data_IF_844418175146
#
_entry.id   IF_844418175146
#
_cell.length_a   1.000
_cell.length_b   1.000
_cell.length_c   1.000
_cell.angle_alpha   90.00
_cell.angle_beta   90.00
_cell.angle_gamma   90.00
#
_symmetry.space_group_name_H-M   'P 1'
#
loop_
_entity.id
_entity.type
_entity.pdbx_description
1 polymer ?
#
# COMPACT_ATOMS: atom_id res chain seq x y z
N UNK A 1 12.08 1.10 22.94
CA UNK A 1 11.14 0.96 22.60
C UNK A 1 10.70 1.07 21.28
N UNK A 2 9.35 0.59 20.89
CA UNK A 2 9.21 0.21 19.61
C UNK A 2 8.40 1.53 18.92
N UNK A 3 8.01 2.53 19.65
CA UNK A 3 7.52 3.48 19.01
C UNK A 3 8.22 4.25 17.64
N UNK A 4 7.72 4.42 16.49
CA UNK A 4 8.28 4.94 15.49
C UNK A 4 7.28 5.29 14.66
N UNK A 5 6.97 6.39 13.96
CA UNK A 5 5.75 7.01 12.90
C UNK A 5 6.58 7.58 11.70
N UNK A 6 6.66 7.00 10.97
CA UNK A 6 7.33 7.66 9.36
C UNK A 6 6.19 8.62 9.05
N UNK A 7 6.86 9.80 8.91
CA UNK A 7 5.46 10.61 7.64
C UNK A 7 5.49 10.14 6.09
N UNK A 8 5.01 9.58 5.96
CA UNK A 8 4.27 8.62 4.64
C UNK A 8 3.64 9.67 4.10
N UNK A 9 3.56 10.14 2.61
CA UNK A 9 2.68 10.85 2.14
C UNK A 9 1.18 9.80 2.07
N UNK A 10 -0.04 10.34 2.19
CA UNK A 10 -0.93 10.21 1.65
C UNK A 10 -1.62 10.09 0.64
N UNK A 11 -1.71 8.54 -0.12
CA UNK A 11 -2.16 8.95 -1.94
C UNK A 11 -3.95 7.79 -1.67
N UNK A 12 -4.25 8.41 -2.01
CA UNK A 12 -6.10 8.32 -2.19
C UNK A 12 -6.01 7.27 -3.89
N UNK A 13 -7.07 6.38 -3.55
CA UNK A 13 -6.60 5.81 -4.78
C UNK A 13 -7.78 6.05 -5.91
N UNK A 14 -8.89 7.09 -5.40
CA UNK A 14 -9.96 7.55 -6.10
C UNK A 14 -9.66 9.05 -6.14
N UNK A 15 -8.43 9.74 -5.65
CA UNK A 15 -8.34 11.39 -5.75
C UNK A 15 -7.03 11.79 -6.14
N UNK A 16 -6.91 12.53 -7.01
CA UNK A 16 -5.72 12.99 -7.07
C UNK A 16 -4.89 13.82 -5.92
N UNK A 17 -3.91 14.21 -6.17
CA UNK A 17 -2.88 15.39 -5.30
C UNK A 17 -3.93 16.34 -4.35
N UNK A 18 -4.70 16.92 -5.68
CA UNK A 18 -5.70 17.90 -5.38
C UNK A 18 -6.95 17.44 -4.64
N UNK A 19 -7.37 16.56 -3.97
CA UNK A 19 -8.40 16.02 -3.70
C UNK A 19 -9.22 15.71 -4.51
N UNK A 20 -9.09 16.21 -6.25
CA UNK A 20 -9.93 15.59 -7.22
C UNK A 20 -10.93 14.27 -7.42
N UNK A 21 -11.33 14.07 -8.35
CA UNK A 21 -11.62 12.64 -8.13
C UNK A 21 -10.59 12.39 -9.77
N UNK A 22 -9.94 10.82 -9.74
CA UNK A 22 -9.20 10.55 -10.60
C UNK A 22 -10.02 10.27 -11.94
N UNK A 23 -10.05 11.21 -13.05
CA UNK A 23 -10.79 11.13 -14.04
C UNK A 23 -9.60 10.51 -15.47
N UNK A 24 -10.64 9.09 -15.68
CA UNK A 24 -9.81 8.74 -16.99
C UNK A 24 -10.91 8.26 -18.24
N UNK A 25 -10.90 8.58 -19.55
CA UNK A 25 -11.32 8.00 -20.35
C UNK A 25 -11.94 6.40 -20.52
N UNK A 26 -12.98 6.50 -20.50
CA UNK A 26 -13.72 5.02 -20.42
C UNK A 26 -13.73 4.53 -21.92
N UNK A 27 -13.57 2.79 -22.32
CA UNK A 27 -13.83 2.44 -23.38
C UNK A 27 -14.49 3.09 -24.54
N UNK A 28 -15.48 4.47 -24.12
CA UNK A 28 -16.52 4.68 -24.74
C UNK A 28 -15.80 6.23 -25.32
N UNK A 29 -14.45 6.85 -24.65
CA UNK A 29 -14.24 7.94 -24.69
C UNK A 29 -14.52 9.18 -23.69
N UNK A 30 -15.60 8.35 -23.34
CA UNK A 30 -16.08 9.60 -21.52
C UNK A 30 -15.50 9.13 -20.46
N UNK A 31 -15.34 10.48 -20.05
CA UNK A 31 -14.58 10.77 -18.74
C UNK A 31 -15.43 10.23 -17.81
N UNK A 32 -14.52 9.20 -17.23
CA UNK A 32 -15.23 8.49 -15.51
C UNK A 32 -14.48 8.54 -14.66
N UNK A 33 -15.06 8.44 -13.42
CA UNK A 33 -14.30 8.30 -12.51
C UNK A 33 -13.44 7.17 -12.48
N UNK A 34 -12.04 6.87 -11.92
CA UNK A 34 -11.47 5.79 -12.01
C UNK A 34 -10.83 5.55 -10.93
N UNK A 35 -9.77 4.17 -10.50
CA UNK A 35 -9.20 4.27 -9.32
C UNK A 35 -10.23 2.91 -8.41
N UNK A 36 -11.20 2.56 -8.42
CA UNK A 36 -11.91 1.52 -7.80
C UNK A 36 -11.29 0.41 -7.27
N UNK A 37 -10.00 0.11 -8.15
CA UNK A 37 -9.33 -0.82 -8.08
C UNK A 37 -7.81 -0.57 -7.51
N UNK A 38 -7.63 0.83 -7.41
CA UNK A 38 -6.32 0.95 -7.47
C UNK A 38 -5.66 0.98 -6.01
N UNK A 39 -6.04 0.69 -5.27
CA UNK A 39 -5.45 0.24 -3.79
C UNK A 39 -4.07 0.37 -3.57
N UNK A 40 -3.78 -0.97 -4.66
CA UNK A 40 -2.12 -1.47 -4.38
C UNK A 40 -1.03 -0.21 -5.45
N UNK A 41 -2.32 0.09 -6.33
CA UNK A 41 -0.67 1.39 -6.80
C UNK A 41 -0.63 2.59 -6.15
N UNK A 42 -1.82 3.21 -5.34
CA UNK A 42 -1.61 4.19 -4.44
C UNK A 42 -0.93 3.99 -3.55
N UNK A 43 -0.81 2.65 -2.54
CA UNK A 43 0.05 2.07 -1.66
C UNK A 43 1.47 2.05 -2.27
N UNK A 44 1.86 1.58 -3.03
CA UNK A 44 3.26 1.47 -3.68
C UNK A 44 3.50 3.06 -4.11
N UNK A 45 2.76 3.94 -4.83
CA UNK A 45 3.03 5.21 -4.38
C UNK A 45 3.47 5.71 -3.34
N UNK A 46 2.56 5.59 -2.13
CA UNK A 46 2.93 6.19 -0.86
C UNK A 46 4.60 5.65 -0.42
N UNK A 47 4.91 4.33 -0.82
CA UNK A 47 6.30 3.76 -0.71
C UNK A 47 7.05 4.04 -1.01
N UNK A 48 6.94 4.63 -2.59
CA UNK A 48 7.71 5.61 -3.54
C UNK A 48 8.07 6.96 -2.82
N UNK A 49 7.25 7.54 -2.46
CA UNK A 49 7.13 9.35 -2.13
C UNK A 49 7.45 9.61 -1.06
N UNK A 50 7.60 8.20 0.20
CA UNK A 50 8.38 8.70 1.46
C UNK A 50 9.97 8.91 1.12
N UNK A 51 10.79 8.09 0.16
CA UNK A 51 12.14 8.11 -0.07
C UNK A 51 12.17 9.48 -1.30
N UNK A 52 10.90 9.64 -2.51
CA UNK A 52 11.22 10.57 -3.30
C UNK A 52 10.37 11.19 -3.50
N UNK A 53 9.80 12.56 -2.91
CA UNK A 53 8.39 13.16 -3.78
C UNK A 53 8.23 13.33 -5.31
N UNK A 54 7.31 12.73 -5.95
CA UNK A 54 7.23 13.04 -7.51
C UNK A 54 5.61 13.23 -7.95
N UNK A 55 5.14 13.77 -8.83
CA UNK A 55 4.02 13.36 -9.15
C UNK A 55 3.30 12.12 -9.45
N UNK A 56 2.20 12.16 -9.45
CA UNK A 56 1.48 10.70 -9.67
C UNK A 56 2.00 10.82 -11.03
N UNK A 57 2.21 9.93 -11.54
CA UNK A 57 1.98 10.10 -13.55
C UNK A 57 1.11 9.31 -14.03
N UNK A 58 0.07 9.69 -13.36
CA UNK A 58 -1.45 8.43 -13.37
C UNK A 58 -1.15 7.03 -13.12
N UNK A 59 -2.02 6.19 -13.29
CA UNK A 59 -1.83 5.04 -13.65
C UNK A 59 -1.29 4.33 -14.62
N UNK A 60 -0.04 3.75 -14.53
CA UNK A 60 0.58 3.04 -15.83
C UNK A 60 -0.23 2.22 -16.63
N UNK A 61 -0.41 2.12 -17.93
CA UNK A 61 -1.08 1.77 -19.31
C UNK A 61 -2.00 0.63 -18.94
N UNK A 62 -0.47 -0.29 -18.63
CA UNK A 62 -0.94 -1.73 -18.28
C UNK A 62 -1.63 -1.59 -16.99
N UNK A 63 -2.26 -0.65 -16.47
CA UNK A 63 -3.45 -1.20 -15.09
C UNK A 63 -4.41 -0.37 -15.10
N UNK A 64 -4.58 0.17 -16.42
CA UNK A 64 -5.82 1.28 -16.59
C UNK A 64 -7.46 0.70 -17.03
N UNK A 65 -7.24 -0.48 -16.12
CA UNK A 65 -8.39 -1.19 -16.76
C UNK A 65 -9.44 -1.04 -15.36
N UNK A 66 -9.45 -0.25 -14.17
CA UNK A 66 -9.51 -0.12 -13.23
C UNK A 66 -9.75 -1.82 -12.42
N UNK A 67 -8.77 -2.85 -12.82
CA UNK A 67 -8.63 -3.58 -12.25
C UNK A 67 -7.87 -4.15 -10.78
N UNK A 68 -7.93 -4.96 -10.31
CA UNK A 68 -7.41 -5.33 -9.15
C UNK A 68 -5.86 -5.98 -9.71
N UNK A 69 -5.23 -6.28 -8.71
CA UNK A 69 -3.85 -7.06 -9.22
C UNK A 69 -3.99 -8.46 -9.08
N UNK A 70 -4.04 -9.55 -10.00
CA UNK A 70 -3.89 -10.98 -9.75
C UNK A 70 -2.66 -10.94 -8.73
N UNK A 71 -2.76 -12.57 -8.09
CA UNK A 71 -1.45 -12.88 -6.86
C UNK A 71 -0.08 -12.76 -7.40
N UNK A 72 0.04 -13.13 -9.00
CA UNK A 72 0.68 -13.36 -9.53
C UNK A 72 1.62 -11.86 -10.18
N UNK A 73 0.64 -10.86 -10.75
CA UNK A 73 0.89 -9.15 -11.11
C UNK A 73 1.49 -8.50 -9.92
N UNK A 74 1.36 -8.90 -8.57
CA UNK A 74 1.97 -7.99 -7.31
C UNK A 74 3.49 -8.20 -7.46
N UNK A 75 4.68 -9.62 -8.52
CA UNK A 75 5.85 -9.39 -8.41
C UNK A 75 6.31 -8.42 -10.02
N UNK A 76 4.74 -8.15 -10.67
CA UNK A 76 5.26 -7.44 -11.70
C UNK A 76 5.10 -5.46 -11.46
N UNK A 77 4.29 -5.83 -10.28
CA UNK A 77 4.17 -4.70 -9.68
C UNK A 77 5.70 -3.77 -8.81
N UNK A 78 5.86 -4.95 -8.04
CA UNK A 78 6.98 -4.42 -7.70
C UNK A 78 8.22 -4.21 -8.34
N UNK A 79 8.74 -4.79 -9.82
CA UNK A 79 9.62 -4.41 -10.66
C UNK A 79 9.46 -2.95 -11.16
N UNK A 80 8.24 -3.16 -11.14
CA UNK A 80 7.63 -1.55 -12.11
C UNK A 80 8.13 -0.55 -11.35
N UNK A 81 7.74 -0.66 -9.59
CA UNK A 81 7.95 0.03 -8.83
C UNK A 81 8.79 0.29 -8.10
N UNK A 82 10.21 -0.33 -8.53
CA UNK A 82 11.25 -0.45 -7.60
C UNK A 82 10.96 -1.02 -6.50
N UNK A 83 10.40 -1.68 -5.96
CA UNK A 83 9.87 -2.45 -4.77
C UNK A 83 10.28 -3.74 -4.37
N UNK A 84 10.81 -4.29 -3.50
CA UNK A 84 11.66 -6.04 -3.35
C UNK A 84 10.29 -5.91 -2.50
N UNK A 85 10.16 -7.25 -2.66
CA UNK A 85 9.76 -8.89 -1.59
C UNK A 85 10.90 -8.39 -0.14
N UNK A 86 9.70 -8.70 1.03
CA UNK A 86 10.05 -9.26 1.89
C UNK A 86 10.35 -10.25 2.96
N UNK A 87 10.36 -11.20 3.22
CA UNK A 87 9.68 -12.28 4.08
C UNK A 87 9.25 -11.91 5.48
N UNK A 88 7.49 -12.79 5.77
CA UNK A 88 6.83 -12.47 6.41
C UNK A 88 7.53 -13.50 7.64
N UNK A 89 8.02 -12.30 9.28
CA UNK A 89 8.18 -12.94 10.31
C UNK A 89 7.79 -14.32 10.42
N UNK A 90 8.69 -14.83 11.79
CA UNK A 90 8.27 -16.18 11.47
C UNK A 90 7.75 -16.09 12.88
N UNK A 91 7.23 -15.10 13.77
CA UNK A 91 6.65 -15.21 14.89
C UNK A 91 5.29 -14.04 14.64
N UNK A 92 5.08 -13.91 13.03
CA UNK A 92 4.38 -12.82 12.95
C UNK A 92 4.56 -11.30 12.52
N UNK A 93 3.87 -10.31 12.25
CA UNK A 93 3.70 -9.02 12.65
C UNK A 93 4.09 -7.93 13.85
N UNK A 94 4.87 -8.55 15.14
CA UNK A 94 4.43 -7.80 16.07
C UNK A 94 5.10 -6.28 16.14
N UNK A 95 4.51 -5.65 17.19
CA UNK A 95 4.99 -4.16 16.94
C UNK A 95 6.11 -3.97 16.75
N UNK A 96 6.80 -4.60 17.62
CA UNK A 96 8.83 -4.63 17.73
C UNK A 96 9.21 -5.16 16.19
N UNK A 97 8.60 -6.36 15.61
CA UNK A 97 9.10 -6.47 14.27
C UNK A 97 8.57 -5.70 13.36
N UNK A 98 7.78 -5.17 13.37
CA UNK A 98 7.33 -4.18 12.21
C UNK A 98 8.02 -2.91 12.40
N UNK A 99 7.87 -2.40 13.82
CA UNK A 99 9.41 -1.19 14.14
C UNK A 99 10.75 -1.22 13.57
N UNK A 100 11.09 -2.24 13.51
CA UNK A 100 12.64 -2.95 13.30
C UNK A 100 12.37 -2.93 11.47
N UNK A 101 11.35 -3.70 10.74
CA UNK A 101 11.11 -3.41 9.49
C UNK A 101 11.08 -2.01 8.84
N UNK A 102 10.25 -0.98 9.46
CA UNK A 102 9.82 0.54 9.12
C UNK A 102 11.41 1.25 9.83
N UNK A 103 12.15 1.14 10.33
CA UNK A 103 13.42 1.61 10.71
C UNK A 103 14.35 1.37 9.50
N UNK A 104 14.26 -0.29 8.83
CA UNK A 104 15.33 -0.86 8.05
C UNK A 104 14.66 -0.36 6.57
N UNK A 105 13.91 -0.18 6.02
CA UNK A 105 13.17 -0.12 5.00
C UNK A 105 12.03 0.68 4.69
N UNK A 106 11.61 1.42 5.93
CA UNK A 106 10.99 2.56 5.34
C UNK A 106 9.22 2.33 5.44
N UNK A 107 8.49 2.57 4.95
CA UNK A 107 7.29 2.42 4.64
C UNK A 107 6.74 0.76 4.58
N UNK A 108 5.73 0.01 4.80
CA UNK A 108 5.93 -1.37 4.32
C UNK A 108 4.34 -1.27 3.61
N UNK A 109 4.26 -1.72 2.11
CA UNK A 109 3.32 -2.00 1.48
C UNK A 109 3.14 -3.40 1.90
N UNK A 110 1.73 -3.60 2.23
CA UNK A 110 1.03 -4.93 3.05
C UNK A 110 -0.37 -4.87 2.26
N UNK A 111 -0.27 -6.74 1.52
CA UNK A 111 -1.64 -7.19 0.69
C UNK A 111 -2.24 -7.92 1.78
N UNK A 112 -3.82 -7.74 2.03
CA UNK A 112 -4.60 -7.84 2.95
C UNK A 112 -5.83 -7.99 2.46
N UNK A 113 -7.09 -8.42 3.35
CA UNK A 113 -8.62 -8.11 3.41
C UNK A 113 -8.54 -7.39 4.39
N UNK A 114 -8.03 -6.04 4.23
CA UNK A 114 -8.61 -4.91 5.35
C UNK A 114 -9.25 -4.10 4.97
N UNK A 115 -10.50 -4.54 4.31
CA UNK A 115 -11.36 -3.48 4.37
C UNK A 115 -12.64 -3.54 5.23
N UNK A 116 -13.12 -3.08 6.17
CA UNK A 116 -14.10 -3.15 7.07
C UNK A 116 -15.58 -3.66 6.84
N UNK A 117 -16.31 -4.27 6.95
CA UNK A 117 -16.98 -5.08 5.76
C UNK A 117 -17.03 -5.58 4.05
N UNK A 118 -15.89 -5.83 4.29
CA UNK A 118 -15.32 -6.64 2.74
C UNK A 118 -14.48 -7.42 2.88
N UNK A 119 -14.54 -8.67 4.07
CA UNK A 119 -13.54 -9.27 4.33
C UNK A 119 -13.48 -10.48 3.48
N UNK A 120 -13.42 -10.35 1.60
CA UNK A 120 -13.19 -11.23 0.70
C UNK A 120 -12.26 -10.26 -0.31
N UNK A 121 -12.74 -9.29 0.50
CA UNK A 121 -11.89 -8.17 -0.73
C UNK A 121 -10.68 -7.93 -0.71
N UNK A 122 -9.73 -8.38 -1.42
CA UNK A 122 -8.55 -7.91 -1.70
C UNK A 122 -8.11 -6.27 -1.26
N UNK A 123 -7.56 -6.02 -0.61
CA UNK A 123 -6.69 -4.40 -0.44
C UNK A 123 -5.36 -4.53 -0.02
N UNK A 124 -4.70 -3.13 -0.30
CA UNK A 124 -3.71 -3.03 -0.36
C UNK A 124 -3.42 -1.79 1.03
N UNK A 125 -2.60 -1.73 1.81
CA UNK A 125 -2.33 -0.60 2.80
C UNK A 125 -0.94 -0.47 2.87
N UNK A 126 -0.85 -0.01 3.65
CA UNK A 126 1.03 0.63 3.91
C UNK A 126 1.48 0.94 5.34
N UNK A 127 1.84 0.42 5.89
CA UNK A 127 2.28 0.52 7.33
C UNK A 127 2.98 1.10 7.28
N UNK A 128 2.91 2.29 8.59
CA UNK A 128 3.71 4.15 8.20
C UNK A 128 3.94 4.11 10.02
N UNK A 129 3.48 3.30 11.09
CA UNK A 129 4.26 3.41 12.15
C UNK A 129 3.87 2.32 13.36
N UNK A 130 4.43 2.25 14.40
CA UNK A 130 3.91 1.89 16.13
C UNK A 130 3.99 2.72 17.03
N UNK A 131 2.68 2.84 17.46
CA UNK A 131 2.62 3.59 18.75
C UNK A 131 2.14 2.95 20.18
N UNK A 132 2.58 1.79 20.47
CA UNK A 132 2.51 0.56 21.56
C UNK A 132 0.61 0.78 21.97
N UNK A 133 0.15 -0.15 22.10
CA UNK A 133 0.04 -1.38 21.41
C UNK A 133 -0.47 -1.37 20.01
N UNK A 134 -0.69 -0.31 19.28
CA UNK A 134 -1.30 0.00 17.97
C UNK A 134 -0.14 0.20 17.05
N UNK A 135 -0.33 -0.55 15.60
CA UNK A 135 0.22 -0.63 14.23
C UNK A 135 -0.50 0.68 13.22
N UNK A 136 0.10 1.67 13.26
CA UNK A 136 -0.41 3.13 12.01
C UNK A 136 -0.16 2.45 10.75
N UNK A 137 -1.57 3.01 9.76
CA UNK A 137 -1.30 2.33 8.66
C UNK A 137 -2.15 3.50 7.45
N UNK A 138 -1.54 3.80 6.28
CA UNK A 138 -2.60 4.38 5.30
C UNK A 138 -3.44 3.78 4.83
N UNK A 139 -4.49 3.89 4.03
CA UNK A 139 -5.85 3.10 3.76
C UNK A 139 -6.20 3.88 2.68
N UNK A 140 -5.36 3.62 0.60
CA UNK A 140 -5.86 4.10 -0.11
C UNK A 140 -7.53 4.32 0.17
N UNK A 141 -8.62 3.48 0.13
CA UNK A 141 -9.85 3.57 0.31
C UNK A 141 -10.05 4.69 0.50
N UNK A 142 -10.56 4.86 1.98
CA UNK A 142 -10.44 6.41 2.87
C UNK A 142 -9.13 6.63 3.52
N UNK A 143 -8.61 7.46 2.57
CA UNK A 143 -7.30 8.19 2.44
C UNK A 143 -7.03 8.91 3.47
N UNK A 144 -6.79 8.28 5.21
CA UNK A 144 -6.31 8.69 6.04
C UNK A 144 -5.37 7.82 7.19
N UNK A 145 -5.01 8.09 7.99
CA UNK A 145 -3.68 7.36 8.87
C UNK A 145 -5.17 7.09 9.45
N UNK A 146 -4.66 5.67 10.33
CA UNK A 146 -5.42 4.60 10.76
C UNK A 146 -4.63 3.71 11.91
N UNK A 147 -5.27 3.58 12.78
CA UNK A 147 -4.42 2.52 14.01
C UNK A 147 -5.52 1.34 14.22
N UNK A 148 -4.66 -0.24 13.95
CA UNK A 148 -4.79 -0.96 14.69
C UNK A 148 -4.25 -2.01 15.19
N UNK A 149 -4.82 -2.71 16.41
CA UNK A 149 -3.43 -3.97 16.98
C UNK A 149 -3.49 -4.61 15.92
N UNK A 150 -1.50 -5.13 16.51
CA UNK A 150 -0.76 -6.06 15.80
C UNK A 150 -1.59 -7.28 14.87
N UNK A 151 -2.67 -7.88 15.73
CA UNK A 151 -3.19 -9.12 15.30
C UNK A 151 -4.26 -8.80 14.58
N UNK A 152 -4.70 -7.35 14.57
CA UNK A 152 -6.02 -7.48 13.29
C UNK A 152 -4.85 -7.60 12.31
N UNK A 153 -3.75 -6.21 11.95
CA UNK A 153 -2.89 -6.54 10.76
C UNK A 153 -2.88 -8.17 10.03
N UNK A 154 -1.88 -9.08 11.40
CA UNK A 154 -1.90 -10.58 11.01
C UNK A 154 -3.14 -11.52 10.59
N UNK A 155 -4.39 -10.97 11.14
CA UNK A 155 -5.51 -12.07 10.78
C UNK A 155 -6.24 -11.57 9.37
N UNK A 156 -5.56 -10.25 8.61
CA UNK A 156 -6.08 -10.09 7.74
C UNK A 156 -5.11 -10.02 6.36
N UNK A 157 -3.69 -10.36 6.71
CA UNK A 157 -2.75 -10.14 6.03
C UNK A 157 -2.39 -11.57 4.76
N UNK A 158 -2.67 -11.35 3.71
CA UNK A 158 -2.61 -12.72 2.73
C UNK A 158 -1.28 -13.83 3.05
N UNK A 159 -1.88 -14.73 3.42
CA UNK A 159 -0.82 -15.97 3.16
C UNK A 159 -0.06 -15.78 2.06
N UNK A 160 0.44 -15.44 1.41
CA UNK A 160 1.55 -15.27 0.30
C UNK A 160 2.64 -15.05 0.26
N UNK A 161 3.80 -15.51 -0.59
CA UNK A 161 5.56 -14.75 -0.48
C UNK A 161 5.77 -13.38 -0.72
N UNK A 162 4.89 -13.09 -1.37
CA UNK A 162 5.02 -10.99 -1.84
C UNK A 162 3.94 -10.54 -1.34
N UNK A 163 3.00 -10.55 0.12
CA UNK A 163 2.45 -10.03 0.60
C UNK A 163 3.29 -8.35 1.23
N UNK A 164 4.26 -8.53 1.22
CA UNK A 164 4.97 -7.61 2.06
C UNK A 164 6.17 -6.71 0.78
N UNK A 165 5.70 -5.83 0.77
CA UNK A 165 6.72 -5.00 -0.34
C UNK A 165 7.41 -3.89 0.12
N UNK A 166 8.40 -3.31 0.14
CA UNK A 166 9.56 -2.31 0.62
C UNK A 166 10.37 -1.63 -0.72
N UNK A 167 10.47 -0.66 -0.65
CA UNK A 167 11.48 -0.11 -1.62
C UNK A 167 12.94 -0.82 -1.41
N UNK A 168 13.15 -1.26 -2.81
CA UNK A 168 14.48 -1.51 -2.97
C UNK A 168 15.63 -0.49 -3.23
N UNK A 169 16.14 0.30 -2.05
CA UNK A 169 17.15 1.20 -1.91
C UNK A 169 18.63 0.24 -3.07
N UNK A 170 18.38 -0.31 -3.51
CA UNK A 170 19.69 -0.87 -4.51
C UNK A 170 19.58 0.01 -5.78
N UNK A 171 18.09 -0.36 -6.26
CA UNK A 171 17.59 0.48 -7.49
C UNK A 171 17.04 2.01 -7.41
N UNK A 172 18.60 2.77 -7.30
CA UNK A 172 18.06 4.22 -7.65
C UNK A 172 17.77 4.63 -8.49
#
# INVERSE_FOLDING_TARGET
MPDIVLNVPLVGQKTGLDGRPLMQPDPSGRMAQHGWMACWYASACMVSYFYRPGPRLGLPTVWQADAGLTLQAVNSLAMAEGLKTIAKPAAGLTCDTIADLLRRHGPIWAAGTYLDGHPMAGHAIVLTGVQTPFVLYNDPWEPKAKKRPAQWINSHLLNIPNALLVKDQTRS
#
